data_IF_544239589158
#
_entry.id   IF_544239589158
#
_cell.length_a   1.000
_cell.length_b   1.000
_cell.length_c   1.000
_cell.angle_alpha   90.00
_cell.angle_beta   90.00
_cell.angle_gamma   90.00
#
_symmetry.space_group_name_H-M   'P 1'
#
loop_
_entity.id
_entity.type
_entity.pdbx_description
1 polymer ?
#
# COMPACT_ATOMS: atom_id res chain seq x y z
N UNK A 1 16.83 -15.24 27.86
CA UNK A 1 15.62 -13.91 28.61
C UNK A 1 16.40 -13.19 27.52
N UNK A 2 14.81 -12.50 26.58
CA UNK A 2 15.58 -11.23 26.05
C UNK A 2 16.47 -10.08 26.81
N UNK A 3 16.97 -9.49 26.41
CA UNK A 3 17.33 -8.17 27.05
C UNK A 3 16.84 -7.09 26.55
N UNK A 4 16.64 -6.33 27.60
CA UNK A 4 15.67 -5.43 27.53
C UNK A 4 16.13 -4.01 27.02
N UNK A 5 15.62 -3.29 26.63
CA UNK A 5 15.94 -1.75 26.24
C UNK A 5 17.17 -0.74 26.48
N UNK A 6 16.84 -1.38 27.74
CA UNK A 6 17.46 -0.55 29.02
C UNK A 6 18.96 -1.58 29.38
N UNK A 7 19.13 -2.83 29.11
CA UNK A 7 20.51 -3.55 29.31
C UNK A 7 21.23 -3.51 28.28
N UNK A 8 20.22 -3.19 26.95
CA UNK A 8 20.80 -3.50 25.39
C UNK A 8 21.80 -1.35 25.36
N UNK A 9 21.11 -0.47 25.69
CA UNK A 9 21.23 0.98 25.51
C UNK A 9 22.68 0.90 26.54
N UNK A 10 22.79 0.12 27.85
CA UNK A 10 23.59 0.92 29.26
C UNK A 10 24.86 -0.13 28.53
N UNK A 11 24.89 -1.17 27.66
CA UNK A 11 25.87 -2.01 26.74
C UNK A 11 26.91 -1.62 25.96
N UNK A 12 25.73 -0.38 25.00
CA UNK A 12 26.52 0.31 24.12
C UNK A 12 27.33 1.46 24.82
N UNK A 13 26.24 2.28 25.64
CA UNK A 13 26.81 3.45 26.36
C UNK A 13 28.16 3.19 26.75
N UNK A 14 28.48 1.89 27.46
CA UNK A 14 29.53 1.33 28.39
C UNK A 14 30.95 1.00 26.92
N UNK A 15 30.17 0.69 26.04
CA UNK A 15 31.13 0.31 25.12
C UNK A 15 31.61 1.84 24.18
N UNK A 16 30.77 2.77 24.23
CA UNK A 16 31.21 4.02 23.54
C UNK A 16 31.84 5.59 24.21
N UNK A 17 31.35 5.11 25.58
CA UNK A 17 31.53 6.07 26.57
C UNK A 17 32.00 5.95 27.78
N UNK A 18 33.20 7.01 28.33
CA UNK A 18 33.44 6.27 29.78
C UNK A 18 32.41 7.43 30.97
N UNK A 19 31.55 6.63 30.77
CA UNK A 19 30.02 7.78 32.03
C UNK A 19 30.11 6.93 32.90
N UNK A 20 30.32 7.47 34.05
CA UNK A 20 29.94 6.62 35.84
C UNK A 20 28.17 6.18 35.31
N UNK A 21 28.60 5.23 35.66
CA UNK A 21 26.95 4.21 35.35
C UNK A 21 25.97 4.30 36.02
N UNK A 22 26.04 5.14 37.59
CA UNK A 22 24.88 5.82 38.22
C UNK A 22 24.05 6.91 37.29
N UNK A 23 25.09 7.47 36.22
CA UNK A 23 24.64 8.85 35.37
C UNK A 23 23.99 8.20 33.94
N UNK A 24 24.90 7.40 33.30
CA UNK A 24 24.20 6.17 32.58
C UNK A 24 22.87 6.13 32.60
N UNK A 25 22.85 5.53 33.93
CA UNK A 25 21.43 4.61 34.38
C UNK A 25 20.55 5.95 34.11
N UNK A 26 20.49 6.77 34.69
CA UNK A 26 19.67 7.59 35.05
C UNK A 26 19.29 8.55 34.19
N UNK A 27 20.14 9.16 32.82
CA UNK A 27 19.99 9.22 31.62
C UNK A 27 19.45 8.60 30.65
N UNK A 28 19.05 7.28 30.59
CA UNK A 28 18.73 6.23 30.05
C UNK A 28 17.29 6.27 30.89
N UNK A 29 17.07 6.26 31.35
CA UNK A 29 15.52 6.15 32.03
C UNK A 29 14.93 7.65 31.72
N UNK A 30 15.20 8.93 32.05
CA UNK A 30 15.01 9.92 31.86
C UNK A 30 14.15 10.32 30.13
N UNK A 31 15.32 9.85 29.36
CA UNK A 31 15.07 9.45 28.12
C UNK A 31 14.29 8.79 27.42
N UNK A 32 14.13 7.58 28.11
CA UNK A 32 13.05 6.35 28.15
C UNK A 32 11.82 7.19 28.19
N UNK A 33 11.48 7.63 29.38
CA UNK A 33 10.28 8.36 30.10
C UNK A 33 9.87 9.43 28.90
N UNK A 34 10.83 10.02 28.16
CA UNK A 34 10.29 11.50 27.78
C UNK A 34 10.54 11.31 26.50
N UNK A 35 10.22 10.22 25.37
CA UNK A 35 9.82 10.14 24.27
C UNK A 35 11.20 9.99 23.56
N UNK A 36 12.18 9.52 24.40
CA UNK A 36 13.49 8.88 23.71
C UNK A 36 14.21 10.40 23.52
N UNK A 37 13.94 11.54 24.11
CA UNK A 37 14.31 12.65 24.34
C UNK A 37 15.19 13.45 25.89
N UNK A 38 16.14 14.01 25.94
CA UNK A 38 15.93 14.43 27.05
C UNK A 38 15.25 15.73 27.30
N UNK A 39 14.41 15.86 27.99
CA UNK A 39 13.76 17.37 28.39
C UNK A 39 14.43 18.39 28.70
N UNK A 40 14.54 19.45 28.47
CA UNK A 40 15.22 20.80 28.66
C UNK A 40 15.59 20.71 30.08
N UNK A 41 14.38 20.84 30.70
CA UNK A 41 14.60 20.99 31.99
C UNK A 41 15.67 19.86 32.69
N UNK A 42 15.88 19.10 32.35
CA UNK A 42 16.41 18.07 33.18
C UNK A 42 17.93 17.91 32.61
N UNK A 43 18.39 19.42 31.63
CA UNK A 43 19.55 19.51 30.72
C UNK A 43 20.57 19.84 31.52
N UNK A 44 20.40 20.72 32.43
CA UNK A 44 20.83 21.13 33.58
C UNK A 44 22.00 20.08 34.90
N UNK A 45 20.85 18.99 34.87
CA UNK A 45 21.50 17.72 35.76
C UNK A 45 22.63 16.90 34.68
N UNK A 46 22.69 17.09 33.89
CA UNK A 46 24.15 16.29 32.95
C UNK A 46 24.75 17.89 32.29
N UNK A 47 24.68 19.03 32.74
CA UNK A 47 25.52 19.99 32.30
C UNK A 47 27.21 19.73 32.23
N UNK A 48 27.75 18.40 33.01
CA UNK A 48 29.22 17.80 32.54
C UNK A 48 29.13 17.36 31.18
N UNK A 49 27.99 16.43 30.67
CA UNK A 49 28.06 15.96 28.97
C UNK A 49 28.11 16.69 28.07
N UNK A 50 28.80 16.93 26.98
CA UNK A 50 28.47 18.11 25.57
C UNK A 50 27.21 17.31 25.29
N UNK A 51 26.67 18.61 24.84
CA UNK A 51 25.50 18.25 23.99
C UNK A 51 25.71 16.91 22.84
N UNK A 52 26.47 17.02 22.08
CA UNK A 52 27.15 15.92 21.03
C UNK A 52 26.94 14.33 21.70
N UNK A 53 27.19 14.74 23.03
CA UNK A 53 27.36 12.98 24.00
C UNK A 53 25.99 12.49 24.35
N UNK A 54 25.30 13.87 24.71
CA UNK A 54 23.69 13.58 24.86
C UNK A 54 22.91 12.89 23.95
N UNK A 55 23.19 14.00 22.86
CA UNK A 55 22.08 13.46 21.13
C UNK A 55 22.67 12.22 21.18
N UNK A 56 23.46 11.67 21.05
CA UNK A 56 24.27 10.52 21.03
C UNK A 56 23.63 9.19 21.72
N UNK A 57 23.91 9.35 23.12
CA UNK A 57 22.80 8.68 24.07
C UNK A 57 21.58 8.68 23.74
N UNK A 58 21.02 9.53 23.29
CA UNK A 58 19.51 9.67 23.13
C UNK A 58 19.39 8.56 21.57
N UNK A 59 19.95 8.43 20.86
CA UNK A 59 20.11 8.10 19.75
C UNK A 59 20.41 6.21 20.12
N UNK A 60 21.17 6.45 20.94
CA UNK A 60 21.51 4.85 21.81
C UNK A 60 20.57 3.98 22.27
N UNK A 61 19.61 5.09 23.00
CA UNK A 61 18.84 4.46 23.95
C UNK A 61 17.52 4.34 23.32
N UNK A 62 17.19 5.26 21.87
CA UNK A 62 16.30 4.83 20.91
C UNK A 62 16.55 3.41 20.16
N UNK A 63 17.26 3.14 19.96
CA UNK A 63 17.91 2.09 18.81
C UNK A 63 17.74 0.91 19.88
N UNK A 64 18.15 1.28 20.89
CA UNK A 64 18.04 -0.50 21.95
C UNK A 64 16.97 -0.67 22.47
N UNK A 65 15.86 0.28 22.71
CA UNK A 65 14.63 -0.24 22.72
C UNK A 65 13.85 -0.57 21.97
N UNK A 66 14.05 0.06 20.37
CA UNK A 66 13.59 -0.70 19.26
C UNK A 66 14.64 -2.12 18.99
N UNK A 67 15.55 -2.17 19.14
CA UNK A 67 15.80 -3.84 18.83
C UNK A 67 15.55 -4.70 19.74
N UNK A 68 15.07 -4.29 21.64
CA UNK A 68 14.39 -4.85 21.80
C UNK A 68 12.78 -5.48 21.57
N UNK A 69 12.17 -4.75 20.35
CA UNK A 69 11.13 -4.96 20.67
C UNK A 69 9.71 -4.50 21.78
N UNK A 70 10.26 -3.46 22.35
CA UNK A 70 9.83 -2.57 23.15
C UNK A 70 8.71 -1.68 22.22
N UNK A 71 7.87 -0.86 23.32
CA UNK A 71 7.02 0.03 22.62
C UNK A 71 7.97 1.39 22.55
N UNK A 72 7.82 1.89 21.43
CA UNK A 72 8.78 3.36 21.55
C UNK A 72 7.88 4.18 20.90
N UNK A 73 6.72 3.96 20.33
CA UNK A 73 5.53 4.52 19.69
C UNK A 73 5.76 4.81 18.12
N UNK A 74 4.49 4.69 17.78
CA UNK A 74 4.42 4.51 16.25
C UNK A 74 5.33 5.28 15.42
N UNK A 75 5.28 6.71 15.58
CA UNK A 75 6.13 7.51 14.90
C UNK A 75 8.05 7.72 14.95
N UNK A 76 8.20 6.93 15.69
CA UNK A 76 10.12 6.60 15.92
C UNK A 76 10.13 5.49 15.10
N UNK A 77 9.00 4.50 15.80
CA UNK A 77 9.31 3.08 14.91
C UNK A 77 9.33 3.09 13.35
N UNK A 78 8.49 4.28 12.56
CA UNK A 78 8.30 4.47 11.45
C UNK A 78 9.12 5.26 10.64
N UNK A 79 9.78 6.05 11.36
CA UNK A 79 11.17 6.52 11.25
C UNK A 79 12.84 6.19 11.33
N UNK A 80 12.39 5.08 11.81
CA UNK A 80 13.45 3.81 12.30
C UNK A 80 13.29 3.05 11.35
N UNK A 81 11.96 2.29 10.89
CA UNK A 81 12.00 1.34 9.77
C UNK A 81 12.22 1.85 8.36
N UNK A 82 11.74 3.33 7.77
CA UNK A 82 12.44 3.83 7.05
C UNK A 82 13.92 4.59 6.63
N UNK A 83 14.29 4.76 8.00
CA UNK A 83 15.90 4.71 7.69
C UNK A 83 17.08 3.46 7.47
N UNK A 84 16.40 2.54 8.05
CA UNK A 84 16.97 1.12 7.65
C UNK A 84 16.72 0.58 6.38
N UNK A 85 15.14 0.95 5.60
CA UNK A 85 14.94 0.83 4.18
C UNK A 85 15.92 1.22 3.53
N UNK A 86 16.10 3.14 3.71
CA UNK A 86 16.81 3.51 2.93
C UNK A 86 18.81 3.11 2.74
N UNK A 87 19.14 2.74 4.48
CA UNK A 87 20.43 2.22 4.02
C UNK A 87 20.49 0.86 3.78
N UNK A 88 19.48 -0.22 3.32
CA UNK A 88 19.50 -1.56 2.73
C UNK A 88 19.07 -1.07 1.23
N UNK A 89 18.52 0.25 0.73
CA UNK A 89 18.76 0.58 -1.02
C UNK A 89 19.70 1.13 -0.96
N UNK A 90 20.33 1.73 -0.49
CA UNK A 90 21.98 1.66 -0.70
C UNK A 90 22.87 0.77 -0.98
N UNK A 91 22.77 -0.45 0.11
CA UNK A 91 23.56 -1.33 0.02
C UNK A 91 22.89 -2.16 -1.22
N UNK A 92 21.93 -2.02 -1.61
CA UNK A 92 21.74 -2.60 -3.06
C UNK A 92 22.10 -1.75 -4.41
N UNK A 93 22.24 -0.92 -4.24
CA UNK A 93 23.15 0.12 -4.98
C UNK A 93 24.39 -0.42 -4.94
N UNK A 94 25.27 -0.62 -4.44
CA UNK A 94 26.38 -0.56 -4.10
C UNK A 94 26.61 -2.03 -4.05
N UNK A 95 26.00 -3.00 -4.16
CA UNK A 95 26.00 -4.67 -4.88
C UNK A 95 25.71 -4.63 -5.89
N UNK A 96 25.22 -3.73 -6.52
CA UNK A 96 24.70 -3.73 -8.06
C UNK A 96 23.28 -4.42 -8.65
N UNK A 97 22.74 -4.59 -7.32
CA UNK A 97 21.43 -5.22 -7.07
C UNK A 97 20.36 -4.43 -8.35
N UNK A 98 20.66 -2.91 -7.56
CA UNK A 98 19.87 -1.65 -8.37
C UNK A 98 21.43 -0.83 -9.18
N UNK A 99 20.20 -0.64 -11.01
CA UNK A 99 21.28 -0.24 -11.72
C UNK A 99 20.89 1.25 -12.22
N UNK A 100 21.91 1.80 -12.30
CA UNK A 100 21.87 3.03 -12.96
C UNK A 100 20.95 3.42 -14.16
N UNK A 101 20.07 4.59 -14.44
CA UNK A 101 19.65 4.25 -15.84
C UNK A 101 20.35 4.05 -17.27
N UNK A 102 21.68 4.55 -16.85
CA UNK A 102 22.58 4.23 -18.16
C UNK A 102 23.22 2.85 -17.81
N UNK A 103 23.47 2.43 -17.04
CA UNK A 103 23.88 0.83 -16.83
C UNK A 103 23.27 0.10 -17.34
N UNK A 104 21.70 0.03 -16.65
CA UNK A 104 20.45 -0.44 -16.89
C UNK A 104 19.85 -0.67 -18.82
N UNK A 105 19.86 0.61 -19.48
CA UNK A 105 19.79 0.41 -20.97
C UNK A 105 21.05 -0.18 -21.76
N UNK A 106 22.21 0.29 -21.32
CA UNK A 106 23.84 -0.88 -22.06
C UNK A 106 23.12 -2.38 -21.45
N UNK A 107 23.14 -2.62 -20.98
CA UNK A 107 22.55 -3.65 -20.61
C UNK A 107 21.47 -4.69 -21.28
N UNK A 108 20.86 -4.02 -21.67
CA UNK A 108 19.41 -4.87 -22.02
C UNK A 108 19.30 -3.65 -23.62
N UNK A 109 20.66 -3.43 -24.16
CA UNK A 109 20.21 -2.69 -25.36
C UNK A 109 19.12 -1.59 -25.69
N UNK A 110 18.80 -0.72 -24.54
CA UNK A 110 17.22 -0.06 -25.38
C UNK A 110 17.79 1.70 -25.12
N UNK A 111 17.64 1.88 -26.55
CA UNK A 111 17.20 3.61 -26.08
C UNK A 111 16.00 4.14 -25.31
N UNK A 112 16.69 5.57 -24.94
CA UNK A 112 15.90 6.17 -23.46
C UNK A 112 14.09 5.77 -24.25
N UNK A 113 13.83 6.63 -25.20
CA UNK A 113 12.41 6.35 -25.64
C UNK A 113 11.64 4.79 -25.22
N UNK A 114 12.27 4.14 -25.48
CA UNK A 114 11.88 2.73 -25.46
C UNK A 114 12.01 2.18 -24.12
N UNK A 115 12.98 3.13 -23.10
CA UNK A 115 13.00 2.62 -21.77
C UNK A 115 11.95 3.26 -21.04
N UNK A 116 11.51 4.74 -21.59
CA UNK A 116 10.13 5.32 -21.17
C UNK A 116 8.82 4.38 -21.27
N UNK A 117 8.61 3.74 -22.62
CA UNK A 117 7.45 2.83 -22.74
C UNK A 117 7.58 2.11 -22.08
N UNK A 118 8.51 1.50 -21.78
CA UNK A 118 8.67 0.36 -20.79
C UNK A 118 8.26 0.49 -19.45
N UNK A 119 8.77 1.80 -18.87
CA UNK A 119 8.37 1.83 -17.56
C UNK A 119 6.72 2.38 -17.80
N UNK A 120 6.56 3.29 -18.40
CA UNK A 120 5.43 3.72 -18.72
C UNK A 120 3.98 2.33 -19.39
N UNK A 121 4.37 1.61 -19.89
CA UNK A 121 3.49 0.18 -19.42
C UNK A 121 3.18 -0.74 -18.20
N UNK A 122 4.27 -0.15 -17.35
CA UNK A 122 4.55 -1.33 -16.10
C UNK A 122 5.77 -2.28 -16.58
N UNK A 123 6.12 -2.86 -17.72
CA UNK A 123 6.79 -3.67 -18.43
C UNK A 123 8.49 -3.80 -17.61
N UNK A 124 8.80 -2.85 -16.77
CA UNK A 124 9.84 -2.26 -16.09
C UNK A 124 9.56 -1.33 -15.02
N UNK A 125 10.19 -1.33 -13.92
CA UNK A 125 9.86 -0.48 -13.01
C UNK A 125 11.48 0.37 -12.49
N UNK A 126 11.15 1.68 -12.16
CA UNK A 126 12.36 2.04 -11.37
C UNK A 126 11.95 2.07 -9.95
N UNK A 127 13.10 2.03 -9.03
CA UNK A 127 12.91 2.37 -7.35
C UNK A 127 14.08 3.47 -6.92
N UNK A 128 13.44 4.15 -6.24
CA UNK A 128 13.86 5.20 -5.60
C UNK A 128 14.71 5.38 -4.52
N UNK A 129 16.00 5.49 -4.56
CA UNK A 129 17.23 5.72 -3.52
C UNK A 129 17.79 7.37 -3.43
N UNK A 130 17.61 7.68 -2.55
CA UNK A 130 17.57 9.62 -2.42
C UNK A 130 17.23 10.22 -3.33
N UNK A 131 16.13 10.27 -3.87
CA UNK A 131 15.15 10.90 -5.06
C UNK A 131 15.68 10.38 -6.32
N UNK A 132 16.91 9.42 -6.58
CA UNK A 132 17.88 9.23 -7.85
C UNK A 132 16.87 7.76 -8.27
N UNK A 133 16.15 7.87 -9.05
CA UNK A 133 15.60 6.47 -9.72
C UNK A 133 16.81 5.08 -10.02
N UNK A 134 16.73 4.13 -9.48
CA UNK A 134 17.32 3.31 -10.11
C UNK A 134 16.25 1.71 -10.67
N UNK A 135 17.36 0.83 -11.17
CA UNK A 135 16.17 -0.12 -12.08
C UNK A 135 16.99 -1.39 -11.54
N UNK A 136 16.11 -2.20 -10.79
CA UNK A 136 16.66 -3.57 -10.33
C UNK A 136 17.19 -3.83 -11.30
N UNK A 137 18.30 -4.67 -11.12
CA UNK A 137 19.23 -5.40 -12.23
C UNK A 137 18.89 -6.99 -12.92
N UNK A 138 17.76 -7.85 -11.80
CA UNK A 138 17.30 -8.69 -12.21
C UNK A 138 16.53 -8.91 -13.64
N UNK A 139 15.85 -7.15 -13.51
CA UNK A 139 15.42 -6.86 -15.00
C UNK A 139 15.81 -6.86 -16.10
N UNK A 140 17.46 -6.91 -16.16
CA UNK A 140 18.31 -6.35 -17.34
C UNK A 140 19.05 -7.87 -17.18
N UNK A 141 18.46 -9.18 -16.95
CA UNK A 141 18.91 -10.47 -16.59
C UNK A 141 19.12 -10.81 -17.81
N UNK A 142 19.66 -11.48 -18.92
CA UNK A 142 19.61 -12.15 -20.04
C UNK A 142 19.51 -13.63 -19.88
N UNK A 143 19.62 -14.38 -18.68
CA UNK A 143 19.43 -15.85 -18.43
C UNK A 143 17.86 -15.60 -17.89
N UNK A 144 17.04 -14.81 -17.68
CA UNK A 144 15.65 -14.85 -17.82
C UNK A 144 14.99 -14.69 -18.84
N UNK A 145 12.93 -15.00 -19.20
CA UNK A 145 12.99 -15.13 -20.07
C UNK A 145 11.53 -13.63 -20.38
N UNK A 146 12.86 -12.68 -20.74
CA UNK A 146 12.21 -11.36 -20.69
C UNK A 146 10.65 -11.16 -21.52
N UNK A 147 9.95 -11.55 -22.03
CA UNK A 147 8.76 -11.86 -22.22
C UNK A 147 7.69 -12.03 -21.11
N UNK A 148 8.00 -12.74 -20.64
CA UNK A 148 7.17 -13.52 -19.42
C UNK A 148 7.77 -12.92 -18.17
N UNK A 149 8.71 -12.01 -17.85
CA UNK A 149 9.07 -11.35 -17.01
C UNK A 149 8.39 -10.16 -16.96
N UNK A 150 8.50 -9.57 -18.32
CA UNK A 150 7.40 -8.11 -18.65
C UNK A 150 5.90 -8.75 -18.15
N UNK A 151 5.72 -9.58 -18.66
CA UNK A 151 4.13 -9.56 -18.16
C UNK A 151 3.89 -9.91 -16.32
N UNK A 152 4.72 -10.61 -16.11
CA UNK A 152 4.46 -10.45 -14.72
C UNK A 152 4.94 -8.91 -13.82
N UNK A 153 5.59 -8.41 -14.43
CA UNK A 153 6.02 -6.96 -13.99
C UNK A 153 4.82 -6.13 -14.96
N UNK A 154 3.86 -6.03 -15.44
CA UNK A 154 2.69 -5.58 -15.55
C UNK A 154 1.62 -6.16 -14.27
N UNK A 155 1.88 -7.23 -14.65
CA UNK A 155 0.93 -7.75 -13.39
C UNK A 155 0.92 -7.29 -12.08
N UNK A 156 1.90 -7.19 -11.66
CA UNK A 156 2.10 -6.57 -10.40
C UNK A 156 2.49 -5.17 -9.95
N UNK A 157 2.00 -4.26 -11.10
CA UNK A 157 2.02 -3.13 -11.20
C UNK A 157 1.14 -2.27 -10.28
N UNK A 158 -0.27 -2.71 -9.34
CA UNK A 158 -0.42 -2.59 -8.31
C UNK A 158 0.05 -1.67 -7.43
N UNK A 159 0.95 -2.72 -6.59
CA UNK A 159 2.07 -2.89 -5.72
C UNK A 159 2.77 -1.85 -6.25
N UNK A 160 4.02 -1.32 -5.11
CA UNK A 160 4.76 -0.02 -4.95
C UNK A 160 5.99 -0.75 -5.63
N UNK A 161 6.91 -0.13 -6.13
CA UNK A 161 8.15 -0.70 -7.16
C UNK A 161 9.47 -1.50 -5.56
N UNK A 162 9.47 -1.71 -4.52
CA UNK A 162 10.14 -2.44 -3.78
C UNK A 162 9.32 -3.79 -3.23
N UNK A 163 7.81 -3.72 -3.19
CA UNK A 163 6.62 -4.40 -3.19
C UNK A 163 7.25 -5.47 -4.61
N UNK A 164 6.90 -4.83 -5.59
CA UNK A 164 7.21 -5.75 -6.88
C UNK A 164 8.54 -6.40 -7.01
N UNK A 165 9.53 -5.46 -6.71
CA UNK A 165 10.94 -6.48 -6.65
C UNK A 165 11.14 -7.41 -5.76
N UNK A 166 10.47 -7.23 -4.49
CA UNK A 166 10.39 -8.30 -3.50
C UNK A 166 9.75 -9.43 -3.93
N UNK A 167 8.78 -9.41 -5.06
CA UNK A 167 7.13 -10.55 -4.95
C UNK A 167 8.73 -11.04 -6.09
N UNK A 168 9.31 -10.73 -6.87
CA UNK A 168 9.87 -11.26 -8.19
C UNK A 168 11.18 -11.99 -7.53
N UNK A 169 11.87 -11.05 -6.60
CA UNK A 169 13.23 -11.88 -6.21
C UNK A 169 13.40 -12.77 -4.96
N UNK A 170 11.67 -12.91 -3.81
CA UNK A 170 12.01 -13.63 -2.68
C UNK A 170 10.98 -14.76 -3.37
N UNK A 171 11.72 -15.94 -2.14
CA UNK A 171 10.66 -16.78 -2.17
C UNK A 171 9.40 -16.90 -2.28
N UNK A 172 8.53 -17.79 -2.26
CA UNK A 172 6.67 -17.60 -2.03
C UNK A 172 6.18 -18.58 -1.89
N UNK A 173 5.51 -18.70 -0.51
CA UNK A 173 4.85 -20.33 0.32
C UNK A 173 3.77 -20.39 -0.96
N UNK A 174 3.25 -19.64 -1.52
CA UNK A 174 2.54 -20.02 -2.66
C UNK A 174 2.40 -20.18 -3.70
N UNK A 175 3.71 -20.49 -4.42
CA UNK A 175 5.07 -21.46 -5.25
C UNK A 175 5.89 -22.28 -4.67
N UNK A 176 5.21 -22.83 -3.18
CA UNK A 176 6.34 -23.46 -2.95
C UNK A 176 7.38 -23.88 -2.47
N UNK A 177 7.61 -22.23 -2.08
CA UNK A 177 9.35 -21.69 -1.84
C UNK A 177 10.13 -21.62 -2.99
N UNK A 178 9.48 -21.74 -4.14
CA UNK A 178 10.33 -20.86 -4.98
C UNK A 178 10.06 -19.50 -5.66
N UNK A 179 11.02 -18.70 -5.98
CA UNK A 179 10.97 -17.27 -6.75
C UNK A 179 10.66 -17.49 -7.89
N UNK A 180 9.49 -16.05 -8.07
CA UNK A 180 8.69 -15.77 -9.36
C UNK A 180 9.87 -16.18 -10.69
N UNK A 181 10.96 -15.52 -10.37
CA UNK A 181 12.15 -15.10 -11.94
C UNK A 181 12.33 -16.48 -12.09
N UNK A 182 12.29 -17.73 -10.96
CA UNK A 182 12.76 -19.11 -11.15
C UNK A 182 11.71 -19.96 -12.16
N UNK A 183 10.70 -19.25 -12.02
CA UNK A 183 9.92 -20.12 -13.05
C UNK A 183 8.96 -20.03 -13.89
N UNK A 184 10.15 -18.83 -15.01
CA UNK A 184 9.00 -17.89 -16.02
C UNK A 184 9.38 -19.04 -16.95
N UNK A 185 10.84 -19.93 -17.40
CA UNK A 185 10.69 -20.67 -18.26
C UNK A 185 9.39 -22.12 -18.84
N UNK A 186 9.25 -22.79 -17.48
CA UNK A 186 8.49 -23.47 -17.81
C UNK A 186 6.61 -23.04 -17.96
N UNK A 187 5.79 -23.56 -18.89
CA UNK A 187 4.39 -23.26 -19.35
C UNK A 187 3.72 -23.14 -17.68
N UNK A 188 4.18 -24.38 -16.69
CA UNK A 188 2.83 -25.17 -15.99
C UNK A 188 3.27 -23.67 -14.99
N UNK A 189 4.44 -24.00 -14.77
CA UNK A 189 5.03 -23.13 -13.76
C UNK A 189 4.60 -21.34 -13.99
N UNK A 190 4.71 -21.12 -15.26
CA UNK A 190 4.51 -19.17 -15.53
C UNK A 190 3.09 -19.43 -14.87
N UNK A 191 2.19 -20.32 -15.62
CA UNK A 191 0.83 -20.35 -15.38
C UNK A 191 0.55 -19.92 -14.23
N UNK A 192 0.95 -20.70 -13.13
CA UNK A 192 1.27 -20.51 -11.49
C UNK A 192 1.62 -18.99 -11.16
N UNK A 193 2.73 -19.11 -11.20
CA UNK A 193 3.09 -17.63 -11.48
C UNK A 193 2.15 -16.24 -11.44
N UNK A 194 1.50 -16.37 -12.94
CA UNK A 194 1.01 -15.15 -13.33
C UNK A 194 -0.35 -15.51 -12.28
N UNK A 195 -0.80 -16.25 -12.07
CA UNK A 195 -2.64 -16.63 -11.34
C UNK A 195 -1.64 -15.85 -10.17
N UNK A 196 -0.95 -16.52 -9.73
CA UNK A 196 -0.29 -16.24 -8.33
C UNK A 196 -0.28 -14.13 -8.20
N UNK A 197 0.37 -14.21 -8.90
CA UNK A 197 1.05 -12.86 -9.38
C UNK A 197 -0.44 -12.01 -9.38
N UNK A 198 -1.18 -12.13 -9.94
CA UNK A 198 -2.94 -11.14 -9.93
C UNK A 198 -3.65 -11.34 -8.71
N UNK A 199 -3.82 -11.96 -7.99
CA UNK A 199 -4.43 -12.97 -6.60
C UNK A 199 -3.35 -11.67 -5.64
N UNK A 200 -1.85 -11.91 -5.81
CA UNK A 200 -1.06 -11.29 -5.17
C UNK A 200 -1.22 -9.37 -5.27
N UNK A 201 -1.29 -8.94 -6.77
CA UNK A 201 -1.53 -7.58 -7.22
C UNK A 201 -2.47 -7.50 -6.90
N UNK A 202 -4.02 -7.67 -6.41
CA UNK A 202 -5.26 -7.27 -6.21
C UNK A 202 -5.41 -7.09 -4.53
N UNK A 203 -4.14 -7.65 -3.27
CA UNK A 203 -4.42 -7.20 -2.19
C UNK A 203 -3.63 -5.64 -2.10
N UNK A 204 -2.75 -4.81 -3.43
CA UNK A 204 -2.77 -3.97 -2.74
C UNK A 204 -3.48 -2.92 -3.80
N UNK A 205 -5.00 -3.14 -3.65
CA UNK A 205 -5.95 -1.76 -3.99
C UNK A 205 -7.18 -2.53 -3.46
N UNK A 206 -7.79 -1.88 -2.67
CA UNK A 206 -9.04 -1.73 -2.26
C UNK A 206 -10.51 -0.79 -3.27
N UNK A 207 -11.28 -1.79 -3.50
CA UNK A 207 -12.50 -1.11 -4.20
C UNK A 207 -13.41 -0.74 -3.20
N UNK A 208 -13.73 0.42 -2.90
CA UNK A 208 -14.84 0.78 -1.82
C UNK A 208 -16.20 1.35 -2.58
N UNK A 209 -17.36 0.54 -2.03
CA UNK A 209 -18.99 1.09 -2.78
C UNK A 209 -19.28 1.42 -1.55
N UNK A 210 -19.49 2.83 -1.48
CA UNK A 210 -20.60 3.40 -0.48
C UNK A 210 -21.97 3.77 -1.32
N UNK A 211 -23.10 3.92 0.26
CA UNK A 211 -24.10 4.45 -0.55
C UNK A 211 -24.74 5.13 0.55
N UNK A 212 -25.71 6.13 -0.15
CA UNK A 212 -26.04 7.56 0.87
C UNK A 212 -27.36 7.88 0.61
N UNK A 213 -28.41 8.28 1.92
CA UNK A 213 -29.65 8.14 1.44
C UNK A 213 -29.72 9.84 0.73
N UNK A 214 -30.31 9.80 -0.25
CA UNK A 214 -30.78 10.93 -1.14
C UNK A 214 -29.86 11.09 -2.47
N UNK A 215 -30.01 12.40 -3.54
CA UNK A 215 -29.14 12.36 -4.32
C UNK A 215 -27.90 13.37 -3.91
N UNK A 216 -27.01 12.37 -4.44
CA UNK A 216 -25.74 13.40 -4.50
C UNK A 216 -24.83 13.39 -5.59
N UNK A 217 -24.21 14.80 -5.83
CA UNK A 217 -22.62 14.57 -6.70
C UNK A 217 -21.82 14.52 -6.66
N UNK A 218 -21.50 14.53 -5.09
CA UNK A 218 -20.56 14.50 -4.08
C UNK A 218 -20.14 13.27 -3.38
N UNK A 219 -19.51 12.82 -2.20
CA UNK A 219 -19.46 12.15 -1.25
C UNK A 219 -19.88 12.90 -0.30
N UNK A 220 -20.68 12.82 0.69
CA UNK A 220 -20.97 14.07 1.74
C UNK A 220 -20.33 13.43 2.49
N UNK A 221 -19.76 14.51 3.77
CA UNK A 221 -18.46 14.34 4.30
C UNK A 221 -18.98 14.35 5.99
N UNK A 222 -20.35 15.16 6.00
CA UNK A 222 -20.93 15.34 7.39
C UNK A 222 -22.20 14.21 7.51
N UNK A 223 -22.28 13.09 6.86
CA UNK A 223 -23.50 12.06 7.00
C UNK A 223 -22.28 10.96 6.86
N UNK A 224 -23.13 9.92 7.35
CA UNK A 224 -22.72 8.18 7.70
C UNK A 224 -23.38 7.25 6.30
N UNK A 225 -22.40 6.76 5.69
CA UNK A 225 -22.97 5.89 4.17
C UNK A 225 -24.36 5.22 5.08
N UNK A 226 -25.61 4.58 4.08
CA UNK A 226 -26.34 4.00 4.63
C UNK A 226 -25.69 2.45 4.62
N UNK A 227 -24.77 1.84 3.64
CA UNK A 227 -24.27 1.12 3.52
C UNK A 227 -22.63 1.00 3.15
N UNK A 228 -21.62 0.47 3.29
CA UNK A 228 -19.88 0.32 2.64
C UNK A 228 -20.16 -1.47 2.26
N UNK A 229 -19.37 -1.69 0.84
CA UNK A 229 -18.86 -2.69 0.72
C UNK A 229 -17.71 -2.56 0.26
N UNK A 230 -16.72 -3.64 0.79
CA UNK A 230 -15.17 -3.39 0.00
C UNK A 230 -15.01 -4.90 -0.23
N UNK A 231 -13.86 -4.79 -1.49
CA UNK A 231 -12.88 -5.76 -1.57
C UNK A 231 -11.63 -5.65 -1.98
N UNK A 232 -10.99 -6.26 -1.88
CA UNK A 232 -9.23 -6.32 -2.50
C UNK A 232 -8.86 -6.43 -3.69
N UNK A 233 -8.82 -5.55 -4.60
CA UNK A 233 -9.47 -5.91 -6.08
C UNK A 233 -8.22 -5.15 -6.92
N UNK A 234 -7.84 -5.85 -8.05
CA UNK A 234 -6.61 -5.17 -8.68
C UNK A 234 -7.49 -4.03 -9.92
N UNK A 235 -7.10 -2.71 -9.36
CA UNK A 235 -7.56 -1.43 -9.91
C UNK A 235 -7.90 -1.45 -11.41
N UNK A 236 -7.14 -1.95 -12.32
CA UNK A 236 -7.19 -2.16 -13.34
C UNK A 236 -8.15 -3.23 -14.72
N UNK A 237 -9.01 -4.01 -13.54
CA UNK A 237 -10.22 -4.33 -13.90
C UNK A 237 -10.81 -3.15 -14.22
N UNK A 238 -12.46 -3.43 -14.98
CA UNK A 238 -13.21 -2.62 -15.45
C UNK A 238 -13.70 -2.24 -14.12
N UNK A 239 -14.25 -1.05 -13.96
CA UNK A 239 -15.50 -0.54 -12.78
C UNK A 239 -15.66 -1.24 -12.22
N UNK A 240 -16.93 -1.03 -13.01
CA UNK A 240 -18.29 -1.87 -12.59
C UNK A 240 -18.09 -3.61 -12.13
N UNK A 241 -16.95 -4.34 -12.89
CA UNK A 241 -16.75 -5.63 -12.11
C UNK A 241 -16.21 -5.64 -10.59
N UNK A 242 -15.62 -4.39 -10.80
CA UNK A 242 -14.48 -3.71 -9.17
C UNK A 242 -15.87 -3.82 -8.00
N UNK A 243 -16.46 -2.98 -8.83
CA UNK A 243 -17.98 -2.35 -8.00
C UNK A 243 -18.94 -3.52 -7.53
N UNK A 244 -19.24 -4.60 -8.45
CA UNK A 244 -20.22 -5.64 -8.06
C UNK A 244 -19.71 -6.65 -7.40
N UNK A 245 -18.04 -7.01 -7.67
CA UNK A 245 -17.22 -7.42 -6.56
C UNK A 245 -17.33 -7.65 -5.35
N UNK A 246 -17.37 -6.01 -5.10
CA UNK A 246 -17.05 -5.82 -4.02
C UNK A 246 -18.40 -5.80 -2.72
N UNK A 247 -19.57 -5.39 -3.74
CA UNK A 247 -20.64 -5.87 -3.57
C UNK A 247 -21.46 -7.20 -3.05
N UNK A 248 -20.58 -7.96 -3.79
CA UNK A 248 -20.93 -9.67 -3.53
C UNK A 248 -19.90 -10.23 -2.52
N UNK A 249 -19.01 -9.49 -2.55
CA UNK A 249 -17.57 -10.01 -1.56
C UNK A 249 -18.40 -10.37 -0.18
N UNK A 250 -18.56 -11.06 0.18
CA UNK A 250 -19.19 -10.74 1.55
C UNK A 250 -17.74 -10.88 2.77
N UNK A 251 -18.16 -10.14 3.99
CA UNK A 251 -16.70 -9.99 5.02
C UNK A 251 -16.44 -8.92 5.60
N UNK A 252 -16.42 -7.71 4.19
CA UNK A 252 -16.23 -6.53 4.35
C UNK A 252 -17.48 -5.53 3.87
N UNK A 253 -18.44 -6.06 4.44
CA UNK A 253 -20.19 -5.19 4.38
C UNK A 253 -20.31 -4.27 5.77
N UNK A 254 -21.06 -3.25 5.52
CA UNK A 254 -21.45 -2.41 7.14
C UNK A 254 -22.83 -1.49 6.59
N UNK A 255 -23.39 -1.16 7.50
CA UNK A 255 -23.95 -1.98 8.27
C UNK A 255 -24.37 -3.33 8.21
N UNK A 256 -24.61 -5.07 8.65
CA UNK A 256 -24.90 -5.47 8.33
C UNK A 256 -26.34 -5.77 8.73
N UNK A 257 -27.33 -5.92 7.10
CA UNK A 257 -29.05 -5.99 7.01
C UNK A 257 -29.71 -6.39 8.80
N UNK A 258 -30.82 -5.78 8.81
CA UNK A 258 -31.82 -5.72 7.35
C UNK A 258 -31.32 -4.12 6.98
N UNK A 259 -31.83 -4.36 5.89
CA UNK A 259 -31.23 -2.38 5.60
C UNK A 259 -32.48 -1.28 5.38
N UNK A 260 -32.53 -0.48 5.91
CA UNK A 260 -33.34 0.59 5.88
C UNK A 260 -34.33 0.75 4.32
N UNK A 261 -35.37 1.12 4.07
CA UNK A 261 -35.93 1.20 3.20
C UNK A 261 -35.45 2.50 2.34
N UNK A 262 -34.55 2.67 1.24
CA UNK A 262 -34.11 3.78 0.94
C UNK A 262 -34.73 4.00 -0.95
N UNK A 263 -35.47 4.25 -1.28
CA UNK A 263 -35.59 4.92 -2.81
C UNK A 263 -34.99 5.81 -3.47
N UNK A 264 -34.70 6.53 -2.83
CA UNK A 264 -33.71 7.80 -3.24
C UNK A 264 -32.16 7.50 -2.77
N UNK A 265 -31.15 6.78 -3.24
CA UNK A 265 -29.77 7.09 -2.77
C UNK A 265 -28.58 7.18 -4.13
N UNK A 266 -27.67 7.23 -3.68
CA UNK A 266 -26.46 7.35 -4.19
C UNK A 266 -25.38 6.79 -4.44
N UNK A 267 -24.19 5.91 -5.23
CA UNK A 267 -24.29 5.00 -5.10
C UNK A 267 -22.61 5.76 -5.21
N UNK A 268 -21.29 5.53 -4.17
CA UNK A 268 -19.74 6.04 -4.89
C UNK A 268 -19.32 4.72 -4.93
N UNK A 269 -18.25 4.77 -5.87
CA UNK A 269 -17.17 3.86 -6.26
C UNK A 269 -15.99 4.52 -6.19
N UNK A 270 -14.91 4.19 -5.19
CA UNK A 270 -13.68 4.54 -4.66
C UNK A 270 -12.64 3.44 -5.01
N UNK A 271 -11.36 3.82 -5.06
CA UNK A 271 -10.20 3.39 -5.26
C UNK A 271 -9.34 3.86 -3.80
N UNK A 272 -9.08 2.92 -3.17
CA UNK A 272 -8.04 2.98 -2.54
C UNK A 272 -6.21 2.19 -2.54
N UNK A 273 -5.35 2.81 -2.61
CA UNK A 273 -4.18 1.97 -2.86
C UNK A 273 -3.83 1.21 -1.25
N UNK A 274 -2.88 0.62 -1.33
CA UNK A 274 -2.07 0.22 -0.23
C UNK A 274 -1.25 1.65 0.34
N UNK A 275 -1.16 2.20 1.82
CA UNK A 275 -0.71 3.32 2.19
C UNK A 275 -1.53 4.43 1.96
N UNK A 276 -1.89 5.07 1.47
CA UNK A 276 -3.00 6.00 0.51
C UNK A 276 -4.29 6.37 2.00
N UNK A 277 -3.53 7.37 2.24
CA UNK A 277 -4.86 7.65 3.56
C UNK A 277 -5.86 8.19 2.63
N UNK A 278 -6.28 8.61 1.62
CA UNK A 278 -7.18 9.48 0.78
C UNK A 278 -7.68 7.99 -0.16
N UNK A 279 -8.72 7.56 -0.29
CA UNK A 279 -9.66 7.15 -1.78
C UNK A 279 -9.47 7.68 -2.91
N UNK A 280 -9.44 7.43 -4.01
CA UNK A 280 -9.97 8.26 -5.19
C UNK A 280 -11.00 7.98 -5.80
N UNK A 281 -11.62 8.76 -6.04
CA UNK A 281 -13.37 8.62 -6.33
C UNK A 281 -12.87 8.27 -8.37
N UNK A 282 -14.17 7.15 -8.00
CA UNK A 282 -14.17 7.00 -9.51
C UNK A 282 -15.70 6.91 -10.35
N UNK A 283 -16.61 6.96 -9.54
CA UNK A 283 -17.80 6.95 -10.09
C UNK A 283 -18.82 7.02 -8.83
N UNK A 284 -20.09 8.29 -9.27
CA UNK A 284 -20.90 8.41 -8.78
C UNK A 284 -22.67 7.75 -9.33
N UNK A 285 -23.32 7.50 -8.48
CA UNK A 285 -24.27 6.74 -9.67
C UNK A 285 -25.69 7.33 -8.76
N UNK A 286 -26.42 8.05 -8.97
CA UNK A 286 -27.49 8.48 -8.06
C UNK A 286 -28.99 7.74 -8.89
N UNK A 287 -29.52 6.75 -7.95
CA UNK A 287 -30.66 5.49 -8.02
C UNK A 287 -32.14 6.41 -7.61
N UNK A 288 -33.12 6.40 -8.77
CA UNK A 288 -34.05 6.90 -8.08
C UNK A 288 -35.12 5.80 -8.35
N UNK A 289 -35.93 4.93 -6.85
CA UNK A 289 -37.01 4.08 -7.74
C UNK A 289 -38.30 4.54 -7.25
N UNK A 290 -39.16 4.74 -8.64
CA UNK A 290 -40.34 5.08 -9.07
C UNK A 290 -41.34 3.77 -9.73
N UNK A 291 -41.80 3.31 -8.64
CA UNK A 291 -43.08 1.74 -8.46
C UNK A 291 -42.00 1.30 -9.10
N UNK A 292 -42.16 0.26 -10.24
CA UNK A 292 -41.29 -0.68 -10.78
C UNK A 292 -40.34 -0.35 -11.68
N UNK A 293 -39.84 0.80 -11.33
CA UNK A 293 -38.77 1.73 -12.58
C UNK A 293 -37.62 1.77 -11.69
N UNK A 294 -36.61 1.70 -11.81
CA UNK A 294 -35.04 2.59 -10.87
C UNK A 294 -35.21 3.56 -12.48
N UNK A 295 -34.45 4.34 -12.26
CA UNK A 295 -33.79 5.67 -12.63
C UNK A 295 -32.61 5.96 -12.41
N UNK A 296 -31.47 5.15 -13.39
CA UNK A 296 -30.24 6.13 -12.68
C UNK A 296 -29.51 7.12 -13.40
N UNK A 297 -28.88 7.85 -12.85
CA UNK A 297 -27.93 9.07 -13.48
C UNK A 297 -26.48 8.52 -13.20
N UNK A 298 -25.63 8.43 -14.04
CA UNK A 298 -24.41 8.22 -13.51
C UNK A 298 -23.54 9.79 -13.90
N UNK A 299 -23.16 10.20 -12.57
CA UNK A 299 -22.28 11.33 -12.58
C UNK A 299 -20.95 10.44 -12.49
N UNK A 300 -20.62 10.52 -13.92
CA UNK A 300 -19.09 10.52 -13.52
C UNK A 300 -17.41 10.75 -13.16
N UNK A 301 -16.51 10.57 -13.02
CA UNK A 301 -15.26 11.61 -12.81
C UNK A 301 -15.59 12.88 -13.88
N UNK A 302 -14.89 14.06 -13.58
CA UNK A 302 -14.82 15.12 -14.27
C UNK A 302 -14.97 15.00 -15.57
N UNK A 303 -15.11 15.58 -16.50
CA UNK A 303 -15.05 15.76 -18.04
C UNK A 303 -16.05 13.54 -18.75
N UNK A 304 -16.74 13.49 -17.39
CA UNK A 304 -17.65 12.33 -18.33
C UNK A 304 -19.42 13.54 -18.79
N UNK A 305 -19.72 12.60 -20.01
CA UNK A 305 -20.92 13.06 -20.00
C UNK A 305 -21.96 12.34 -19.16
N UNK A 306 -22.31 13.54 -18.61
CA UNK A 306 -24.18 12.41 -17.97
C UNK A 306 -24.85 11.96 -18.59
N UNK A 307 -25.19 10.53 -18.03
CA UNK A 307 -26.17 9.70 -19.23
C UNK A 307 -27.09 9.73 -17.85
N UNK A 308 -28.54 9.34 -18.11
CA UNK A 308 -29.50 9.00 -17.50
C UNK A 308 -30.45 8.03 -18.20
N UNK A 309 -30.63 6.82 -17.72
CA UNK A 309 -31.21 5.40 -18.05
C UNK A 309 -32.25 5.13 -17.27
N UNK A 310 -33.15 4.11 -17.33
CA UNK A 310 -34.59 3.85 -16.79
C UNK A 310 -34.25 2.10 -16.79
N UNK A 311 -34.48 1.47 -15.65
CA UNK A 311 -34.17 0.05 -15.55
C UNK A 311 -35.31 -0.59 -15.19
N UNK A 312 -36.02 -1.79 -15.31
CA UNK A 312 -36.78 -1.96 -14.57
C UNK A 312 -36.79 -2.49 -12.81
N UNK A 313 -37.23 -2.38 -12.13
CA UNK A 313 -36.98 -2.60 -10.17
C UNK A 313 -37.08 -4.49 -10.24
N UNK A 314 -37.48 -4.79 -10.77
CA UNK A 314 -38.13 -6.41 -10.76
C UNK A 314 -38.57 -6.68 -8.91
N UNK A 315 -38.04 -8.06 -8.18
CA UNK A 315 -38.38 -8.20 -6.94
C UNK A 315 -37.62 -7.61 -6.00
N UNK A 316 -36.85 -7.17 -6.08
CA UNK A 316 -35.91 -6.62 -5.08
C UNK A 316 -36.49 -5.62 -3.94
N UNK A 317 -35.84 -6.24 -2.96
CA UNK A 317 -36.47 -5.36 -1.37
C UNK A 317 -35.52 -4.49 -1.05
N UNK A 318 -34.67 -4.58 -1.32
CA UNK A 318 -33.57 -3.50 -0.32
C UNK A 318 -33.01 -2.18 -1.32
N UNK A 319 -32.26 -1.33 -0.87
CA UNK A 319 -31.58 -0.64 -1.98
C UNK A 319 -30.62 -1.36 -2.22
N UNK A 320 -29.54 -1.87 -1.03
CA UNK A 320 -29.01 -3.05 -1.57
C UNK A 320 -28.56 -4.23 -2.77
N UNK A 321 -30.15 -4.65 -3.12
CA UNK A 321 -30.28 -5.40 -3.97
C UNK A 321 -30.57 -4.29 -4.86
N UNK A 322 -31.11 -3.65 -5.20
CA UNK A 322 -31.71 -2.33 -6.38
C UNK A 322 -29.66 -1.84 -6.89
N UNK A 323 -29.06 -1.60 -5.85
CA UNK A 323 -27.74 -1.40 -6.25
C UNK A 323 -26.44 -2.47 -6.93
N UNK A 324 -26.99 -3.49 -6.45
CA UNK A 324 -26.44 -4.84 -7.49
C UNK A 324 -26.86 -4.92 -8.92
N UNK A 325 -28.14 -4.83 -8.95
CA UNK A 325 -28.95 -4.43 -9.98
C UNK A 325 -28.92 -3.69 -11.29
N UNK A 326 -28.20 -2.20 -10.37
CA UNK A 326 -27.77 -1.56 -11.43
C UNK A 326 -26.53 -1.82 -11.48
N UNK A 327 -25.38 -1.81 -10.84
CA UNK A 327 -24.21 -2.14 -11.64
C UNK A 327 -23.95 -3.20 -11.85
N UNK A 328 -25.03 -4.60 -12.13
CA UNK A 328 -24.76 -5.85 -12.92
C UNK A 328 -25.37 -5.02 -14.42
N UNK A 329 -26.21 -4.35 -14.23
CA UNK A 329 -26.95 -3.31 -15.97
C UNK A 329 -25.49 -2.76 -16.49
N UNK A 330 -24.84 -1.80 -15.41
CA UNK A 330 -23.84 -1.02 -15.93
C UNK A 330 -22.60 -1.61 -16.48
N UNK A 331 -22.20 -3.13 -15.80
CA UNK A 331 -21.57 -4.43 -16.72
C UNK A 331 -21.43 -4.93 -17.77
N UNK A 332 -22.95 -4.26 -18.07
CA UNK A 332 -23.27 -5.25 -19.45
C UNK A 332 -23.31 -3.74 -20.92
N UNK A 333 -23.09 -2.79 -20.36
CA UNK A 333 -23.18 -1.43 -21.02
C UNK A 333 -22.24 -0.46 -21.11
#
# INVERSE_FOLDING_TARGET
MAKSGWDIAMGRIDAEFDIAQFLASSLVRRIAANGFRLPAADRSKFQKLPDEVIARIEQIVREAYLDAGEDVGGEILREHYWQQALVARREMVANGELLTPTEFKKRIGLSEKRLARLVEDGSVFGVDVDETEYFPALLADPLLNRKRLQIICRTIVPAEPMGRLGFLSSPRGSLGGRRPVEMLDDDVDFKSVKRIAAAWAAEWSRTIVKMYKGEHQREPSDVEPLYTAMADIDPRRPLWERASEALHSHGYEWPLGPYPGARIFTLFVEQQAVGDSTPIPEACVQILVVGERIRIRIVAAAGTALSSQTIAAGKHKTFVDIAKQVVAYLLKH
#
